data_IF_278703871403
#
_entry.id   IF_278703871403
#
_cell.length_a   1.000
_cell.length_b   1.000
_cell.length_c   1.000
_cell.angle_alpha   90.00
_cell.angle_beta   90.00
_cell.angle_gamma   90.00
#
_symmetry.space_group_name_H-M   'P 1'
#
loop_
_entity.id
_entity.type
_entity.pdbx_description
1 polymer ?
#
# COMPACT_ATOMS: atom_id res chain seq x y z
N UNK A 1 16.95 21.82 -6.43
CA UNK A 1 15.70 21.19 -6.93
C UNK A 1 15.63 19.99 -6.79
N UNK A 2 16.68 19.22 -7.21
CA UNK A 2 16.78 17.43 -7.44
C UNK A 2 16.39 17.03 -6.44
N UNK A 3 16.28 17.24 -5.23
CA UNK A 3 15.53 16.76 -3.73
C UNK A 3 14.17 16.69 -3.62
N UNK A 4 13.47 17.64 -4.72
CA UNK A 4 12.13 18.04 -4.53
C UNK A 4 11.41 17.21 -5.82
N UNK A 5 12.21 17.03 -7.23
CA UNK A 5 11.70 16.53 -7.89
C UNK A 5 11.94 14.89 -7.92
N UNK A 6 13.02 14.56 -7.84
CA UNK A 6 13.24 13.20 -8.11
C UNK A 6 12.05 12.56 -7.03
N UNK A 7 11.90 12.70 -5.69
CA UNK A 7 11.02 12.21 -4.42
C UNK A 7 9.61 12.37 -5.30
N UNK A 8 9.36 13.38 -5.92
CA UNK A 8 8.17 13.30 -6.58
C UNK A 8 8.09 12.77 -7.59
N UNK A 9 8.90 13.12 -8.37
CA UNK A 9 8.22 11.72 -9.98
C UNK A 9 8.80 10.56 -9.52
N UNK A 10 9.33 10.13 -8.04
CA UNK A 10 9.70 8.81 -7.42
C UNK A 10 7.95 8.32 -7.33
N UNK A 11 7.74 9.47 -6.36
CA UNK A 11 6.19 9.10 -5.66
C UNK A 11 4.83 8.86 -6.74
N UNK A 12 5.02 9.90 -7.79
CA UNK A 12 3.49 9.94 -9.06
C UNK A 12 3.70 8.45 -9.46
N UNK A 13 5.05 7.80 -10.04
CA UNK A 13 5.62 6.53 -10.40
C UNK A 13 5.07 5.23 -9.52
N UNK A 14 5.80 5.20 -8.12
CA UNK A 14 4.88 4.65 -7.36
C UNK A 14 3.63 4.58 -6.95
N UNK A 15 2.41 5.29 -7.72
CA UNK A 15 1.31 5.37 -7.66
C UNK A 15 0.63 4.81 -8.90
N UNK A 16 1.37 5.32 -10.15
CA UNK A 16 0.98 4.78 -11.06
C UNK A 16 1.14 3.03 -11.25
N UNK A 17 2.83 2.61 -10.91
CA UNK A 17 2.98 1.44 -10.74
C UNK A 17 2.32 0.36 -9.66
N UNK A 18 2.14 1.32 -8.27
CA UNK A 18 1.19 0.39 -7.41
C UNK A 18 -0.31 0.15 -7.63
N UNK A 19 -0.92 0.81 -8.85
CA UNK A 19 -2.00 0.81 -9.44
C UNK A 19 -2.47 -0.29 -10.12
N UNK A 20 -1.74 -0.24 -10.99
CA UNK A 20 -1.39 -1.24 -12.07
C UNK A 20 -0.79 -2.84 -11.77
N UNK A 21 0.04 -2.53 -10.66
CA UNK A 21 0.62 -4.23 -9.71
C UNK A 21 -0.72 -4.56 -9.01
N UNK A 22 -1.46 -4.03 -8.63
CA UNK A 22 -2.64 -4.33 -7.12
C UNK A 22 -3.71 -4.95 -8.46
N UNK A 23 -4.19 -3.97 -9.11
CA UNK A 23 -5.36 -4.61 -10.12
C UNK A 23 -4.83 -5.75 -11.03
N UNK A 24 -3.85 -5.69 -11.58
CA UNK A 24 -3.28 -6.65 -12.47
C UNK A 24 -2.68 -7.99 -11.59
N UNK A 25 -2.51 -8.30 -10.12
CA UNK A 25 -2.31 -9.19 -9.49
C UNK A 25 -3.79 -10.03 -8.83
N UNK A 26 -4.75 -8.46 -8.23
CA UNK A 26 -6.34 -8.89 -8.88
C UNK A 26 -7.16 -9.46 -9.38
N UNK A 27 -6.96 -9.08 -10.96
CA UNK A 27 -7.38 -9.63 -11.98
C UNK A 27 -6.57 -11.37 -11.96
N UNK A 28 -5.48 -11.62 -11.79
CA UNK A 28 -4.79 -12.79 -12.03
C UNK A 28 -5.43 -13.91 -10.92
N UNK A 29 -5.71 -13.21 -9.71
CA UNK A 29 -5.62 -14.24 -8.53
C UNK A 29 -7.49 -14.33 -8.97
N UNK A 30 -8.37 -13.27 -9.36
CA UNK A 30 -9.76 -13.59 -9.83
C UNK A 30 -9.90 -14.92 -11.16
N UNK A 31 -8.96 -14.72 -12.14
CA UNK A 31 -9.29 -15.57 -12.94
C UNK A 31 -9.16 -17.05 -12.55
N UNK A 32 -7.78 -17.18 -11.34
CA UNK A 32 -7.66 -18.27 -10.85
C UNK A 32 -8.73 -19.02 -9.81
N UNK A 33 -9.20 -18.19 -9.17
CA UNK A 33 -10.71 -18.41 -8.73
C UNK A 33 -11.81 -18.26 -9.79
N UNK A 34 -11.74 -18.55 -10.80
CA UNK A 34 -12.69 -18.32 -11.76
C UNK A 34 -13.81 -17.58 -12.24
N UNK A 35 -13.17 -16.47 -11.80
CA UNK A 35 -13.84 -14.77 -11.96
C UNK A 35 -13.81 -14.73 -13.33
N UNK A 36 -14.53 -13.92 -13.85
CA UNK A 36 -15.23 -13.53 -15.69
C UNK A 36 -14.90 -12.33 -15.63
N UNK A 37 -14.15 -11.58 -14.74
CA UNK A 37 -13.68 -9.96 -15.02
C UNK A 37 -12.86 -9.28 -16.06
N UNK A 38 -13.02 -8.10 -16.46
CA UNK A 38 -11.96 -8.02 -17.64
C UNK A 38 -10.78 -7.01 -16.49
N UNK A 39 -9.56 -7.13 -17.30
CA UNK A 39 -8.74 -6.40 -16.47
C UNK A 39 -8.77 -4.72 -16.41
N UNK A 40 -9.72 -4.19 -17.41
CA UNK A 40 -10.24 -3.03 -17.36
C UNK A 40 -11.10 -2.87 -15.70
N UNK A 41 -12.22 -3.65 -16.08
CA UNK A 41 -12.65 -3.90 -14.56
C UNK A 41 -12.18 -4.26 -13.09
N UNK A 42 -11.37 -4.67 -12.98
CA UNK A 42 -10.00 -5.03 -12.17
C UNK A 42 -9.47 -3.12 -11.76
N UNK A 43 -8.64 -3.08 -12.88
CA UNK A 43 -8.47 -1.44 -13.00
C UNK A 43 -8.87 -0.32 -12.32
N UNK A 44 -10.32 -0.68 -12.54
CA UNK A 44 -11.43 0.75 -12.52
C UNK A 44 -11.73 0.14 -11.06
N UNK A 45 -12.14 -1.08 -10.19
CA UNK A 45 -12.43 -1.14 -9.15
C UNK A 45 -10.64 -0.94 -8.11
N UNK A 46 -9.97 -0.88 -8.45
CA UNK A 46 -8.97 -0.77 -7.67
C UNK A 46 -8.36 1.02 -7.54
N UNK A 47 -9.01 1.29 -8.97
CA UNK A 47 -8.45 2.91 -8.72
C UNK A 47 -9.46 3.23 -7.46
N UNK A 48 -11.01 2.99 -7.65
CA UNK A 48 -12.01 3.32 -6.50
C UNK A 48 -11.59 2.95 -5.23
N UNK A 49 -11.05 1.94 -5.16
CA UNK A 49 -10.98 1.41 -3.95
C UNK A 49 -9.36 1.98 -3.25
N UNK A 50 -8.56 2.93 -3.57
CA UNK A 50 -7.75 3.24 -3.52
C UNK A 50 -8.03 4.54 -2.81
N UNK A 51 -9.22 5.08 -3.37
CA UNK A 51 -9.55 6.86 -2.42
C UNK A 51 -9.26 6.89 -1.00
N UNK A 52 -9.46 5.83 -0.15
CA UNK A 52 -9.23 5.58 1.09
C UNK A 52 -7.82 6.36 1.53
N UNK A 53 -6.59 6.27 0.71
CA UNK A 53 -5.31 6.13 1.31
C UNK A 53 -4.95 7.91 0.34
N UNK A 54 -6.03 8.28 -0.55
CA UNK A 54 -5.90 9.97 -0.71
C UNK A 54 -6.24 10.73 0.52
N UNK A 55 -7.71 10.05 0.55
CA UNK A 55 -8.10 10.39 2.08
C UNK A 55 -6.97 10.71 3.35
N UNK A 56 -6.46 9.82 3.75
CA UNK A 56 -5.22 9.36 4.54
C UNK A 56 -4.33 10.42 3.81
N UNK A 57 -3.72 10.54 2.92
CA UNK A 57 -2.42 11.28 2.47
C UNK A 57 -2.69 13.12 3.04
N UNK A 58 -4.24 13.45 2.90
CA UNK A 58 -4.61 14.96 2.75
C UNK A 58 -4.39 14.74 4.00
N UNK A 59 -5.24 13.67 5.08
CA UNK A 59 -5.28 14.41 6.29
C UNK A 59 -3.61 14.21 7.22
N UNK A 60 -2.88 13.46 6.87
CA UNK A 60 -1.14 13.50 6.78
C UNK A 60 -0.59 15.13 6.66
N UNK A 61 -0.74 15.43 5.08
CA UNK A 61 -0.40 16.60 5.20
C UNK A 61 -1.20 17.71 5.52
N UNK A 62 -2.55 17.86 6.14
CA UNK A 62 -2.80 19.00 6.81
C UNK A 62 -2.42 19.06 8.38
N UNK A 63 -2.58 18.00 8.65
CA UNK A 63 -1.52 17.50 10.38
C UNK A 63 -0.11 18.04 10.51
N UNK A 64 0.54 17.42 9.62
CA UNK A 64 2.03 18.07 9.52
C UNK A 64 2.12 19.80 9.37
N UNK A 65 1.40 20.48 8.24
CA UNK A 65 1.08 21.77 8.18
C UNK A 65 1.28 22.04 9.42
N UNK A 66 0.27 21.82 10.54
CA UNK A 66 -0.22 22.48 11.40
C UNK A 66 0.29 22.24 12.20
N UNK A 67 1.01 20.84 12.58
CA UNK A 67 2.20 20.83 14.09
C UNK A 67 3.17 20.83 13.76
N UNK A 68 3.89 21.51 12.44
CA UNK A 68 5.19 21.59 11.79
C UNK A 68 6.06 20.37 11.82
N UNK A 69 5.75 19.65 12.09
CA UNK A 69 6.66 18.08 12.05
C UNK A 69 5.75 17.10 11.61
N UNK A 70 7.00 16.07 11.10
CA UNK A 70 6.35 14.99 10.52
C UNK A 70 5.61 13.72 11.72
N UNK A 71 5.13 12.63 10.94
CA UNK A 71 4.06 11.68 11.79
C UNK A 71 5.79 10.73 12.17
N UNK A 72 5.69 10.56 13.72
CA UNK A 72 6.94 9.41 14.02
C UNK A 72 6.81 8.13 13.59
N UNK A 73 5.32 7.65 14.02
CA UNK A 73 5.20 6.66 14.08
C UNK A 73 3.63 6.45 13.71
N UNK A 74 3.50 6.05 11.82
CA UNK A 74 2.45 6.05 11.51
C UNK A 74 1.76 4.61 11.30
N UNK A 75 0.50 4.92 11.26
CA UNK A 75 -0.36 3.65 11.20
C UNK A 75 0.20 2.74 13.02
N UNK A 76 -0.24 1.73 12.52
CA UNK A 76 -0.12 1.05 14.01
C UNK A 76 1.90 0.61 14.14
N UNK A 77 2.55 1.15 13.80
CA UNK A 77 4.40 0.77 13.98
C UNK A 77 4.12 1.50 15.47
N UNK A 78 3.83 2.07 15.71
CA UNK A 78 3.92 2.52 17.15
C UNK A 78 3.84 1.68 18.43
N UNK A 79 3.35 0.67 17.91
CA UNK A 79 3.47 -0.53 19.12
C UNK A 79 4.20 -1.77 19.49
N UNK A 80 5.68 -1.14 18.22
CA UNK A 80 6.31 -2.16 18.12
C UNK A 80 7.84 -1.46 18.13
N UNK A 81 8.84 -2.34 18.87
CA UNK A 81 10.31 -1.26 19.32
C UNK A 81 11.45 -1.75 18.77
N UNK A 82 11.54 -3.05 18.86
CA UNK A 82 12.82 -4.28 18.51
C UNK A 82 12.26 -4.71 17.31
N UNK A 83 11.58 -4.40 16.01
CA UNK A 83 11.96 -5.05 14.79
C UNK A 83 11.51 -4.41 13.89
N UNK A 84 12.75 -4.05 13.00
CA UNK A 84 12.36 -3.30 11.35
C UNK A 84 11.47 -4.14 10.85
N UNK A 85 11.31 -4.82 10.39
CA UNK A 85 10.12 -5.72 9.77
C UNK A 85 8.60 -5.66 10.42
N UNK A 86 8.74 -5.75 10.94
CA UNK A 86 6.61 -5.85 11.84
C UNK A 86 6.84 -3.97 11.71
N UNK A 87 8.01 -3.23 12.04
CA UNK A 87 7.60 -1.32 12.41
C UNK A 87 7.17 -1.11 10.87
N UNK A 88 8.06 -1.49 9.38
CA UNK A 88 7.63 -1.54 8.31
C UNK A 88 6.24 -1.81 7.94
N UNK A 89 5.84 -3.42 8.73
CA UNK A 89 4.72 -3.76 8.44
C UNK A 89 3.51 -3.13 8.97
N UNK A 90 3.33 -2.79 10.22
CA UNK A 90 2.13 -2.08 10.97
C UNK A 90 2.09 -0.61 10.64
N UNK A 91 3.23 0.35 10.07
CA UNK A 91 3.22 1.46 9.34
C UNK A 91 2.72 1.49 7.81
N UNK A 92 1.92 0.76 7.88
CA UNK A 92 1.29 0.37 6.11
C UNK A 92 -0.63 -0.46 6.81
N UNK A 93 -0.56 -0.84 8.33
CA UNK A 93 -1.38 -1.06 8.58
C UNK A 93 -2.39 0.07 9.14
N UNK A 94 -3.44 0.44 9.22
CA UNK A 94 -4.38 1.63 9.03
C UNK A 94 -5.95 1.46 9.16
N UNK A 95 -6.76 2.39 9.10
CA UNK A 95 -8.11 2.47 9.52
C UNK A 95 -8.31 2.24 7.85
N UNK A 96 -7.45 3.16 7.01
CA UNK A 96 -7.77 3.22 5.42
C UNK A 96 -7.46 2.17 4.61
N UNK A 97 -6.48 1.38 4.95
CA UNK A 97 -5.55 0.21 4.71
C UNK A 97 -7.29 -0.74 4.53
N UNK A 98 -7.72 -0.95 5.94
CA UNK A 98 -9.02 -1.43 6.17
C UNK A 98 -10.07 -0.84 4.80
N UNK A 99 -10.69 -0.15 5.36
CA UNK A 99 -11.55 0.82 4.46
C UNK A 99 -10.93 0.28 2.72
N UNK A 100 -10.37 0.51 2.31
CA UNK A 100 -9.69 -0.10 1.05
C UNK A 100 -9.62 -1.46 0.37
N UNK A 101 -9.18 -2.50 1.21
CA UNK A 101 -9.90 -3.75 1.52
C UNK A 101 -11.06 -4.23 1.51
N UNK A 102 -11.93 -3.72 2.24
CA UNK A 102 -13.26 -3.82 1.86
C UNK A 102 -14.03 -2.97 0.70
N UNK A 103 -13.16 -1.73 0.51
CA UNK A 103 -14.23 -1.25 -1.32
C UNK A 103 -13.27 -2.35 -2.53
N UNK A 104 -12.49 -3.12 -2.19
CA UNK A 104 -11.87 -4.10 -3.01
C UNK A 104 -12.84 -5.55 -3.26
N UNK A 105 -13.22 -5.88 -1.70
CA UNK A 105 -14.08 -7.11 -1.96
C UNK A 105 -15.23 -6.71 -2.04
N UNK A 106 -15.78 -5.25 -2.19
CA UNK A 106 -17.20 -5.59 -2.57
C UNK A 106 -17.19 -4.83 -3.91
N UNK A 107 -16.25 -4.47 -4.72
CA UNK A 107 -15.93 -3.87 -6.07
C UNK A 107 -15.76 -5.68 -6.76
N UNK A 108 -15.12 -6.36 -6.38
CA UNK A 108 -14.63 -7.61 -7.11
C UNK A 108 -15.58 -8.44 -6.77
N UNK A 109 -16.39 -8.34 -5.41
CA UNK A 109 -17.67 -9.65 -5.68
C UNK A 109 -18.71 -8.91 -6.22
N UNK A 110 -19.11 -7.80 -6.84
CA UNK A 110 -20.01 -7.33 -7.85
C UNK A 110 -19.18 -7.59 -9.57
N UNK A 111 -18.10 -6.45 -9.86
CA UNK A 111 -17.49 -7.07 -10.78
C UNK A 111 -17.07 -8.24 -11.46
N UNK A 112 -16.83 -9.05 -10.55
CA UNK A 112 -16.27 -10.20 -11.59
C UNK A 112 -17.09 -11.88 -11.28
N UNK A 113 -18.14 -11.23 -10.68
CA UNK A 113 -20.01 -12.21 -10.58
C UNK A 113 -19.25 -13.68 -9.49
N UNK A 114 -17.94 -13.50 -8.86
CA UNK A 114 -17.15 -14.17 -7.96
C UNK A 114 -18.59 -14.62 -6.76
N UNK A 115 -18.51 -15.43 -6.31
CA UNK A 115 -18.98 -15.86 -5.13
C UNK A 115 -18.07 -15.54 -4.01
N UNK A 116 -18.72 -14.41 -2.77
CA UNK A 116 -18.30 -13.94 -1.78
C UNK A 116 -17.29 -14.18 -1.43
N UNK A 117 -16.89 -15.43 -0.77
CA UNK A 117 -15.73 -16.50 -0.17
C UNK A 117 -14.18 -16.00 -1.21
N UNK A 118 -14.65 -16.33 -2.56
CA UNK A 118 -13.57 -16.12 -3.55
C UNK A 118 -12.80 -14.51 -3.88
N UNK A 119 -13.82 -13.98 -3.46
CA UNK A 119 -13.52 -12.57 -3.54
C UNK A 119 -12.86 -12.16 -2.36
N UNK A 120 -13.06 -12.43 -1.20
CA UNK A 120 -12.12 -12.20 -0.22
C UNK A 120 -10.86 -12.93 -0.01
N UNK A 121 -10.83 -14.42 -0.34
CA UNK A 121 -9.87 -15.02 -0.72
C UNK A 121 -8.90 -14.30 -1.44
N UNK A 122 -9.48 -14.24 -2.65
CA UNK A 122 -8.67 -13.08 -3.44
C UNK A 122 -7.43 -11.81 -3.23
N UNK A 123 -8.26 -11.32 -2.36
CA UNK A 123 -8.36 -9.69 -1.99
C UNK A 123 -7.69 -9.43 -0.82
N UNK A 124 -7.78 -10.71 0.05
CA UNK A 124 -6.71 -11.41 1.49
C UNK A 124 -5.70 -11.39 0.52
N UNK A 125 -5.44 -12.68 0.28
CA UNK A 125 -4.29 -12.72 -0.47
C UNK A 125 -3.09 -12.05 -0.97
N UNK A 126 -3.68 -11.62 -2.60
CA UNK A 126 -2.98 -10.49 -2.77
C UNK A 126 -2.63 -9.10 -2.07
N UNK A 127 -3.19 -8.95 -0.79
CA UNK A 127 -3.30 -7.05 -0.29
C UNK A 127 -2.19 -8.06 0.78
N UNK A 128 -2.60 -9.35 1.37
CA UNK A 128 -1.38 -9.62 2.54
C UNK A 128 0.59 -9.88 1.62
N UNK A 129 -0.08 -10.49 0.02
CA UNK A 129 1.81 -10.50 -0.33
C UNK A 129 2.15 -9.08 -0.22
N UNK A 130 1.33 -8.28 -1.16
CA UNK A 130 1.77 -6.99 -1.30
C UNK A 130 2.69 -6.20 -0.28
N UNK A 131 1.71 -6.26 1.20
CA UNK A 131 2.16 -5.86 2.34
C UNK A 131 3.37 -6.48 2.82
N UNK A 132 3.64 -7.39 2.94
CA UNK A 132 4.56 -8.73 2.98
C UNK A 132 6.05 -8.14 2.56
N UNK A 133 5.66 -8.19 0.64
CA UNK A 133 6.83 -7.47 -0.02
C UNK A 133 6.90 -5.98 0.46
N UNK A 134 6.37 -5.13 0.03
CA UNK A 134 6.44 -3.61 0.87
C UNK A 134 7.48 -3.67 1.92
N UNK A 135 6.88 -4.54 2.69
CA UNK A 135 7.19 -4.63 4.42
C UNK A 135 8.91 -5.13 4.39
N UNK A 136 9.02 -5.95 3.31
CA UNK A 136 10.28 -6.60 3.53
C UNK A 136 11.41 -5.63 2.79
N UNK A 137 11.31 -4.89 1.27
CA UNK A 137 11.80 -4.04 1.08
C UNK A 137 11.85 -3.08 1.65
N UNK A 138 11.02 -2.29 2.56
CA UNK A 138 11.33 -1.47 3.93
C UNK A 138 12.21 -1.79 4.58
N UNK A 139 12.19 -2.51 5.16
CA UNK A 139 13.12 -3.03 6.24
C UNK A 139 14.65 -3.50 5.35
N UNK A 140 14.89 -3.92 4.33
CA UNK A 140 15.96 -3.88 3.49
C UNK A 140 16.77 -2.26 3.79
N UNK A 141 15.70 -1.98 3.34
CA UNK A 141 15.95 -0.01 3.18
C UNK A 141 16.16 0.56 4.16
N UNK A 142 16.07 0.53 5.16
CA UNK A 142 15.78 0.97 6.34
C UNK A 142 17.42 0.40 7.07
N UNK A 143 17.92 -0.96 6.99
CA UNK A 143 19.29 -1.38 7.35
C UNK A 143 19.98 -0.64 6.28
N UNK A 144 19.98 -0.44 5.32
CA UNK A 144 20.87 -0.03 3.94
C UNK A 144 21.47 1.46 4.18
N UNK A 145 20.15 2.36 4.61
CA UNK A 145 19.94 3.76 4.93
C UNK A 145 20.84 3.85 6.49
N UNK A 146 20.58 3.14 7.32
CA UNK A 146 21.54 3.30 8.69
C UNK A 146 23.32 3.18 8.26
N UNK A 147 23.52 1.62 7.43
CA UNK A 147 24.85 1.41 7.07
C UNK A 147 25.50 3.14 6.36
N UNK A 148 24.79 3.07 5.36
CA UNK A 148 24.60 4.69 4.82
C UNK A 148 25.37 5.90 5.74
N UNK A 149 24.59 6.16 6.47
CA UNK A 149 24.72 7.15 7.82
C UNK A 149 26.13 6.96 8.59
N UNK A 150 26.54 5.44 9.07
CA UNK A 150 27.47 5.04 9.64
C UNK A 150 28.59 4.64 8.84
N UNK A 151 28.86 5.47 7.68
CA UNK A 151 30.27 5.95 7.54
C UNK A 151 30.65 6.88 7.71
N UNK A 152 31.63 6.70 8.66
CA UNK A 152 32.75 8.06 9.15
C UNK A 152 33.79 8.58 7.91
N UNK A 153 33.38 9.22 6.83
CA UNK A 153 34.48 10.13 6.11
C UNK A 153 34.93 10.94 7.26
N UNK A 154 35.67 10.63 7.87
CA UNK A 154 37.14 10.94 8.90
C UNK A 154 36.33 10.14 10.18
#
# INVERSE_FOLDING_TARGET
MFTYIIPLVGALLGVWLGWLILGGLLHLGSTVFGGRGSMQSALTVTGWASLPFLARDALRIIFMLIAGHSIQSPGLSGFVANSAFAAQLLSRVDLFFIWAVVLLIAGFGLADNLPRTKAIANVLIVSLLLLLLQSGIGAVLSNASGLAIQRPFF
#
